data_IF_455879407774
#
_entry.id   IF_455879407774
#
_cell.length_a   1.000
_cell.length_b   1.000
_cell.length_c   1.000
_cell.angle_alpha   90.00
_cell.angle_beta   90.00
_cell.angle_gamma   90.00
#
_symmetry.space_group_name_H-M   'P 1'
#
loop_
_entity.id
_entity.type
_entity.pdbx_description
1 polymer ?
#
# COMPACT_ATOMS: atom_id res chain seq x y z
N UNK A 1 3.76 22.08 18.81
CA UNK A 1 3.48 22.02 17.43
C UNK A 1 3.05 21.05 16.92
N UNK A 2 1.48 21.14 16.56
CA UNK A 2 0.88 19.90 16.11
C UNK A 2 1.53 19.34 14.92
N UNK A 3 1.74 18.20 14.69
CA UNK A 3 2.44 17.34 13.37
C UNK A 3 1.61 17.77 12.16
N UNK A 4 1.59 18.14 11.01
CA UNK A 4 0.84 18.75 9.67
C UNK A 4 1.51 17.64 8.76
N UNK A 5 0.51 17.16 8.24
CA UNK A 5 0.75 16.53 6.74
C UNK A 5 1.48 17.37 5.98
N UNK A 6 2.74 16.76 5.14
CA UNK A 6 3.45 16.90 4.37
C UNK A 6 3.69 16.76 3.37
N UNK A 7 3.44 16.62 1.89
CA UNK A 7 3.28 16.22 0.65
C UNK A 7 4.85 15.81 0.82
N UNK A 8 5.98 16.54 0.75
CA UNK A 8 7.28 16.22 0.43
C UNK A 8 7.85 14.88 1.46
N UNK A 9 7.50 14.96 2.91
CA UNK A 9 7.98 14.25 3.46
C UNK A 9 6.65 12.88 3.70
N UNK A 10 5.54 12.86 2.44
CA UNK A 10 5.09 11.66 1.99
C UNK A 10 6.39 11.09 0.80
N UNK A 11 6.30 12.17 0.15
CA UNK A 11 7.07 11.57 -0.88
C UNK A 11 8.46 11.03 -0.21
N UNK A 12 9.29 11.77 0.58
CA UNK A 12 10.45 11.00 1.23
C UNK A 12 9.80 9.36 1.84
N UNK A 13 8.38 9.40 2.32
CA UNK A 13 8.34 8.02 2.96
C UNK A 13 7.88 6.83 1.85
N UNK A 14 7.37 7.43 0.52
CA UNK A 14 7.17 6.69 -0.45
C UNK A 14 8.65 6.14 -1.11
N UNK A 15 9.64 7.03 -1.73
CA UNK A 15 11.17 6.54 -1.80
C UNK A 15 11.69 6.07 -0.90
N UNK A 16 11.42 6.26 0.33
CA UNK A 16 12.66 4.95 1.39
C UNK A 16 11.72 3.98 0.99
N UNK A 17 10.53 3.94 1.58
CA UNK A 17 9.89 2.20 1.30
C UNK A 17 10.46 1.97 -0.07
N UNK A 18 10.87 2.86 -1.65
CA UNK A 18 10.79 1.95 -2.88
C UNK A 18 12.59 1.41 -2.79
N UNK A 19 13.04 2.20 -2.29
CA UNK A 19 14.70 1.77 -1.84
C UNK A 19 14.67 0.60 -1.51
N UNK A 20 13.87 0.57 -0.07
CA UNK A 20 13.83 -0.57 0.82
C UNK A 20 12.89 -2.28 0.46
N UNK A 21 12.04 -1.28 -0.66
CA UNK A 21 11.26 -2.83 -0.93
C UNK A 21 12.45 -3.43 -1.81
N UNK A 22 13.29 -2.75 -2.80
CA UNK A 22 14.74 -3.55 -3.45
C UNK A 22 15.18 -4.39 -3.00
N UNK A 23 15.89 -3.69 -1.53
CA UNK A 23 16.91 -4.22 -0.89
C UNK A 23 15.80 -5.63 -0.46
N UNK A 24 14.73 -5.49 0.21
CA UNK A 24 14.17 -6.45 0.86
C UNK A 24 13.63 -8.09 -0.20
N UNK A 25 13.45 -7.34 -1.28
CA UNK A 25 13.34 -8.63 -2.83
C UNK A 25 14.60 -9.25 -2.58
N UNK A 26 15.72 -8.67 -2.31
CA UNK A 26 16.89 -9.87 -2.64
C UNK A 26 17.18 -11.36 -1.62
N UNK A 27 16.68 -10.49 -0.17
CA UNK A 27 16.63 -10.80 1.19
C UNK A 27 15.73 -12.66 1.03
N UNK A 28 16.48 -13.34 2.25
CA UNK A 28 15.93 -14.81 2.65
C UNK A 28 14.60 -14.46 3.28
N UNK A 29 13.73 -13.36 3.46
CA UNK A 29 12.92 -12.93 4.54
C UNK A 29 12.04 -12.78 3.53
N UNK A 30 12.12 -12.47 2.03
CA UNK A 30 11.46 -12.18 0.92
C UNK A 30 10.85 -13.59 0.35
N UNK A 31 12.26 -14.23 -0.10
CA UNK A 31 12.25 -15.87 -0.84
C UNK A 31 10.84 -16.59 -0.21
N UNK A 32 10.97 -16.51 1.52
CA UNK A 32 10.06 -16.95 2.45
C UNK A 32 8.24 -17.06 1.97
N UNK A 33 8.28 -15.67 1.35
CA UNK A 33 6.77 -15.42 0.96
C UNK A 33 6.37 -16.19 -0.48
N UNK A 34 5.00 -16.75 0.00
CA UNK A 34 4.15 -17.24 -1.33
C UNK A 34 4.35 -16.64 -2.62
N UNK A 35 3.51 -17.19 -3.62
CA UNK A 35 3.82 -16.23 -4.39
C UNK A 35 2.79 -15.25 -5.07
N UNK A 36 1.75 -15.39 -4.29
CA UNK A 36 0.64 -14.40 -4.16
C UNK A 36 1.13 -13.84 -3.30
N UNK A 37 1.61 -13.75 -1.88
CA UNK A 37 2.68 -12.94 -1.43
C UNK A 37 3.53 -12.17 -1.84
N UNK A 38 4.19 -12.76 -2.65
CA UNK A 38 5.40 -12.32 -3.48
C UNK A 38 5.04 -10.83 -4.30
N UNK A 39 4.08 -10.98 -5.10
CA UNK A 39 3.27 -10.44 -6.16
C UNK A 39 2.50 -9.14 -5.44
N UNK A 40 1.82 -9.38 -4.15
CA UNK A 40 1.11 -8.73 -3.32
C UNK A 40 2.29 -7.00 -2.56
N UNK A 41 3.43 -7.73 -2.52
CA UNK A 41 4.39 -7.40 -1.27
C UNK A 41 4.66 -5.77 -1.38
N UNK A 42 4.92 -5.42 -2.67
CA UNK A 42 5.26 -3.84 -2.92
C UNK A 42 4.07 -2.89 -2.39
N UNK A 43 3.13 -3.40 -3.09
CA UNK A 43 1.68 -2.96 -2.92
C UNK A 43 0.94 -2.61 -1.61
N UNK A 44 1.24 -3.93 -0.64
CA UNK A 44 1.01 -4.14 0.69
C UNK A 44 2.10 -3.03 1.58
N UNK A 45 3.08 -3.21 1.22
CA UNK A 45 4.48 -2.09 2.02
C UNK A 45 4.17 -0.93 1.93
N UNK A 46 3.42 -0.23 0.42
CA UNK A 46 3.62 0.65 0.04
C UNK A 46 2.03 1.80 0.74
N UNK A 47 1.18 0.59 0.72
CA UNK A 47 0.09 0.81 1.07
C UNK A 47 -0.27 1.38 2.40
N UNK A 48 1.01 0.47 3.24
CA UNK A 48 0.86 0.44 4.50
C UNK A 48 1.86 1.69 5.04
N UNK A 49 2.80 2.25 4.29
CA UNK A 49 3.66 3.66 4.47
C UNK A 49 2.38 4.72 3.92
N UNK A 50 1.80 4.75 3.16
CA UNK A 50 0.92 5.84 2.51
C UNK A 50 -0.25 5.87 3.84
N UNK A 51 -1.09 5.15 4.01
CA UNK A 51 -1.60 4.86 5.39
C UNK A 51 -1.21 5.59 6.18
N UNK A 52 -0.51 5.02 7.00
CA UNK A 52 0.23 5.33 8.31
C UNK A 52 0.72 6.50 8.27
N UNK A 53 1.60 7.17 6.89
CA UNK A 53 1.96 8.24 7.37
C UNK A 53 0.13 9.54 6.95
N UNK A 54 -0.48 9.56 5.62
CA UNK A 54 -1.91 10.25 5.49
C UNK A 54 -2.38 10.46 7.00
N UNK A 55 -2.84 9.70 7.27
CA UNK A 55 -3.99 9.26 8.51
C UNK A 55 -3.54 9.37 10.22
N UNK A 56 -1.73 9.53 10.20
CA UNK A 56 -1.33 8.58 11.88
C UNK A 56 -0.06 9.92 11.94
N UNK A 57 0.31 10.54 10.67
CA UNK A 57 1.37 10.74 10.31
C UNK A 57 3.19 10.44 11.05
N UNK A 58 2.63 9.45 11.13
CA UNK A 58 3.77 8.33 11.39
C UNK A 58 4.75 7.63 10.70
N UNK A 59 6.12 8.37 10.52
CA UNK A 59 6.62 7.57 9.79
C UNK A 59 7.69 6.19 10.35
N UNK A 60 8.64 5.50 9.32
CA UNK A 60 9.14 4.61 10.05
C UNK A 60 9.81 4.36 11.60
N UNK A 61 9.97 5.53 11.73
CA UNK A 61 10.90 5.29 13.70
C UNK A 61 9.94 5.92 14.75
N UNK A 62 8.98 5.74 14.02
CA UNK A 62 7.44 6.60 14.46
C UNK A 62 6.22 5.13 15.42
N UNK A 63 6.37 4.61 14.19
CA UNK A 63 5.81 3.36 14.28
C UNK A 63 5.83 2.32 15.85
N UNK A 64 4.07 2.18 16.05
CA UNK A 64 3.94 1.65 17.32
C UNK A 64 2.71 0.41 17.34
N UNK A 65 2.55 -0.64 18.44
CA UNK A 65 1.24 -1.68 17.89
C UNK A 65 0.36 -0.88 18.18
N UNK A 66 -0.13 0.23 18.66
CA UNK A 66 -1.28 0.84 18.52
C UNK A 66 -1.85 1.28 16.19
N UNK A 67 -0.35 2.06 15.83
CA UNK A 67 -0.29 2.55 14.87
C UNK A 67 -0.79 1.16 13.64
N UNK A 68 0.18 0.26 13.98
CA UNK A 68 -0.01 -0.93 13.18
C UNK A 68 -1.17 -1.67 13.04
N UNK A 69 -1.70 -1.87 14.33
CA UNK A 69 -3.13 -2.05 14.50
C UNK A 69 -3.84 -1.23 13.73
N UNK A 70 -4.08 0.06 13.91
CA UNK A 70 -5.00 0.96 13.30
C UNK A 70 -4.80 0.49 11.86
N UNK A 71 -3.59 1.09 11.32
CA UNK A 71 -3.25 0.84 9.76
C UNK A 71 -3.91 -0.15 9.04
N UNK A 72 -4.08 -1.56 9.90
CA UNK A 72 -4.11 -2.95 9.22
C UNK A 72 -5.92 -3.37 9.56
N UNK A 73 -6.20 -3.36 10.94
CA UNK A 73 -7.68 -3.49 10.97
C UNK A 73 -9.53 -2.40 10.32
N UNK A 74 -8.02 -1.30 10.59
CA UNK A 74 -9.20 -0.22 9.93
C UNK A 74 -9.18 0.45 8.49
N UNK A 75 -7.64 1.44 8.42
CA UNK A 75 -7.42 1.54 7.42
C UNK A 75 -7.37 1.11 6.13
N UNK A 76 -7.00 -0.56 5.77
CA UNK A 76 -6.77 -1.12 5.01
C UNK A 76 -7.97 -1.65 4.62
N UNK A 77 -9.19 -2.33 5.84
CA UNK A 77 -10.40 -2.59 5.43
C UNK A 77 -11.29 -1.42 4.66
N UNK A 78 -11.04 -0.04 5.17
CA UNK A 78 -11.87 1.05 5.17
C UNK A 78 -11.76 1.49 3.79
N UNK A 79 -10.07 1.42 3.41
CA UNK A 79 -9.46 2.33 2.30
C UNK A 79 -8.84 1.98 0.79
N UNK A 80 -8.75 0.31 0.87
CA UNK A 80 -7.86 -0.26 0.01
C UNK A 80 -9.02 -1.09 -1.07
N UNK A 81 -9.17 -1.14 -1.59
CA UNK A 81 -10.12 -1.65 -2.44
C UNK A 81 -9.44 -2.84 -3.48
N UNK A 82 -9.73 -4.28 -2.77
CA UNK A 82 -8.68 -5.21 -3.27
C UNK A 82 -9.16 -6.80 -3.21
N UNK A 83 -8.73 -7.94 -3.54
CA UNK A 83 -9.62 -9.08 -3.30
C UNK A 83 -9.34 -9.61 -2.17
N UNK A 84 -10.16 -10.68 -1.34
CA UNK A 84 -9.48 -11.31 -0.37
C UNK A 84 -8.00 -12.12 -0.13
N UNK A 85 -7.35 -12.61 -1.72
CA UNK A 85 -6.15 -12.82 -1.50
C UNK A 85 -5.18 -11.73 -1.28
N UNK A 86 -5.35 -10.71 -1.91
CA UNK A 86 -4.25 -9.31 -1.03
C UNK A 86 -3.98 -9.37 0.18
N UNK A 87 -5.72 -9.32 1.13
CA UNK A 87 -5.95 -9.27 2.65
C UNK A 87 -5.62 -10.28 3.34
N UNK A 88 -5.45 -11.36 2.58
CA UNK A 88 -4.77 -12.41 3.18
C UNK A 88 -3.25 -12.49 3.31
N UNK A 89 -2.39 -12.14 2.57
CA UNK A 89 -1.24 -11.75 1.99
C UNK A 89 -0.79 -10.54 3.11
N UNK A 90 -1.79 -9.43 3.46
CA UNK A 90 -0.93 -8.31 4.42
C UNK A 90 -0.21 -8.53 5.18
N UNK A 91 -0.98 -9.55 6.30
CA UNK A 91 -0.05 -9.97 7.76
C UNK A 91 0.94 -10.65 7.26
N UNK A 92 1.17 -11.98 6.82
CA UNK A 92 2.14 -12.46 6.16
C UNK A 92 3.75 -11.72 5.18
N UNK A 93 3.61 -10.82 4.64
CA UNK A 93 4.30 -10.23 4.26
C UNK A 93 4.73 -8.49 5.26
N UNK A 94 3.65 -8.14 5.90
CA UNK A 94 4.39 -7.29 7.01
C UNK A 94 4.65 -7.76 7.71
N UNK A 95 4.56 -8.85 8.11
CA UNK A 95 5.66 -9.68 9.39
C UNK A 95 7.14 -9.52 8.69
N UNK A 96 7.09 -10.03 7.39
CA UNK A 96 8.63 -10.31 7.02
C UNK A 96 8.95 -8.98 6.78
N UNK A 97 8.25 -8.20 6.17
CA UNK A 97 9.29 -6.86 5.89
C UNK A 97 9.73 -5.81 7.52
N UNK A 98 8.68 -6.37 8.28
CA UNK A 98 9.42 -5.78 9.82
C UNK A 98 10.46 -6.08 10.33
N UNK A 99 10.63 -7.25 9.94
CA UNK A 99 11.53 -8.18 10.24
C UNK A 99 13.07 -7.74 9.61
N UNK A 100 12.89 -7.36 7.78
CA UNK A 100 13.66 -6.91 7.22
C UNK A 100 13.95 -5.71 7.77
N UNK A 101 13.04 -4.29 7.45
CA UNK A 101 13.42 -2.95 8.47
C UNK A 101 14.40 -2.85 9.49
N UNK A 102 14.25 -4.22 10.42
CA UNK A 102 14.94 -3.96 11.79
C UNK A 102 16.36 -4.44 11.03
N UNK A 103 16.51 -5.28 10.55
CA UNK A 103 17.83 -5.54 10.00
C UNK A 103 18.51 -4.53 9.31
N UNK A 104 17.81 -3.75 9.05
CA UNK A 104 18.77 -2.83 8.14
C UNK A 104 18.26 -1.17 9.34
N UNK A 105 18.33 -1.72 10.49
CA UNK A 105 17.93 -0.45 11.65
C UNK A 105 17.05 0.64 11.10
N UNK A 106 15.58 0.39 10.26
CA UNK A 106 14.97 1.27 9.93
C UNK A 106 14.04 1.56 10.82
N UNK A 107 13.30 0.57 11.66
CA UNK A 107 12.72 0.53 12.81
C UNK A 107 13.38 0.07 13.89
N UNK A 108 13.00 0.69 15.31
CA UNK A 108 14.04 -0.10 16.44
C UNK A 108 13.17 -1.11 17.24
N UNK A 109 11.94 -0.78 17.04
CA UNK A 109 10.59 -1.66 18.16
C UNK A 109 10.15 -2.94 16.90
N UNK A 110 10.60 -3.48 16.46
CA UNK A 110 10.05 -4.85 15.38
C UNK A 110 9.61 -5.74 15.80
N UNK A 111 10.13 -6.30 16.97
CA UNK A 111 9.71 -7.03 18.03
C UNK A 111 8.26 -6.88 18.18
N UNK A 112 8.36 -5.25 18.75
CA UNK A 112 6.89 -5.00 19.23
C UNK A 112 5.80 -5.16 17.90
N UNK A 113 5.96 -4.64 16.76
CA UNK A 113 5.20 -4.49 15.78
C UNK A 113 4.92 -5.79 15.27
N UNK A 114 5.96 -6.94 15.02
CA UNK A 114 5.39 -8.30 14.80
C UNK A 114 4.44 -8.76 16.02
N UNK A 115 4.83 -8.74 17.25
CA UNK A 115 3.90 -9.08 18.10
C UNK A 115 2.10 -8.45 17.74
N UNK A 116 2.33 -7.39 17.61
CA UNK A 116 0.76 -6.38 17.41
C UNK A 116 0.33 -7.26 15.78
N UNK A 117 0.79 -7.16 14.83
CA UNK A 117 0.60 -8.38 13.53
C UNK A 117 0.23 -9.59 14.16
N UNK A 118 0.77 -10.80 15.06
CA UNK A 118 0.54 -11.69 15.50
C UNK A 118 -0.80 -11.74 16.19
N UNK A 119 -0.88 -10.83 16.57
CA UNK A 119 -2.32 -10.40 17.71
C UNK A 119 -3.15 -10.33 16.80
N UNK A 120 -3.22 -9.95 15.57
CA UNK A 120 -4.59 -10.08 14.50
C UNK A 120 -5.13 -11.14 13.83
N UNK A 121 -6.35 -11.33 14.39
CA UNK A 121 -7.00 -12.70 13.79
C UNK A 121 -7.08 -12.26 12.25
N UNK A 122 -7.00 -13.16 10.89
CA UNK A 122 -6.61 -13.09 9.79
C UNK A 122 -8.45 -12.88 9.08
N UNK A 123 -9.46 -13.10 10.11
CA UNK A 123 -10.38 -13.92 10.33
C UNK A 123 -11.39 -12.08 9.93
N UNK A 124 -10.90 -11.64 11.26
CA UNK A 124 -11.58 -10.29 11.42
C UNK A 124 -11.10 -9.09 10.22
N UNK A 125 -9.87 -9.42 9.81
CA UNK A 125 -8.92 -8.44 8.99
C UNK A 125 -9.61 -9.01 7.70
N UNK A 126 -10.86 -9.95 7.33
CA UNK A 126 -11.28 -10.15 6.33
C UNK A 126 -12.88 -10.29 6.07
N UNK A 127 -13.68 -10.09 7.76
CA UNK A 127 -14.63 -9.77 7.74
C UNK A 127 -14.99 -8.11 7.45
N UNK A 128 -13.94 -7.23 8.39
CA UNK A 128 -13.89 -6.10 8.31
C UNK A 128 -13.68 -5.29 6.32
N UNK A 129 -12.67 -6.13 5.87
CA UNK A 129 -12.76 -5.81 4.67
C UNK A 129 -14.18 -6.05 4.06
N UNK A 130 -15.09 -7.38 4.12
CA UNK A 130 -16.37 -7.46 3.42
C UNK A 130 -17.55 -6.46 3.51
N UNK A 131 -17.41 -5.85 4.81
CA UNK A 131 -18.65 -4.83 5.35
C UNK A 131 -18.37 -3.44 4.84
N UNK A 132 -19.42 -3.53 4.05
CA UNK A 132 -19.28 -2.28 3.18
C UNK A 132 -20.10 -1.14 3.98
N UNK A 133 -20.26 -1.61 5.43
CA UNK A 133 -20.33 -0.04 6.52
C UNK A 133 -19.19 0.38 6.82
N UNK A 134 -18.11 -0.39 6.63
CA UNK A 134 -16.39 0.09 6.54
C UNK A 134 -16.40 1.04 5.88
N UNK A 135 -16.72 0.69 4.69
CA UNK A 135 -16.37 1.53 3.81
C UNK A 135 -16.25 2.76 3.40
N UNK A 136 -15.11 3.35 2.85
CA UNK A 136 -14.91 4.65 2.74
C UNK A 136 -15.32 4.78 1.24
N UNK A 137 -16.24 6.38 0.55
CA UNK A 137 -16.48 6.49 -0.62
C UNK A 137 -15.76 6.07 -1.96
N UNK A 138 -14.19 5.94 -1.58
CA UNK A 138 -13.37 5.89 -2.58
C UNK A 138 -13.34 4.26 -2.53
N UNK A 139 -13.30 3.77 -1.58
CA UNK A 139 -13.28 2.49 -1.82
C UNK A 139 -14.58 1.69 -2.09
N UNK A 140 -15.76 2.03 -1.82
CA UNK A 140 -17.08 1.41 -2.72
C UNK A 140 -16.78 1.93 -4.20
N UNK A 141 -16.62 3.05 -4.60
CA UNK A 141 -16.40 2.92 -5.87
C UNK A 141 -15.08 2.16 -6.96
N UNK A 142 -14.15 1.71 -5.72
CA UNK A 142 -12.97 0.82 -6.27
C UNK A 142 -13.10 -0.39 -6.35
N UNK A 143 -14.19 -1.13 -5.33
CA UNK A 143 -15.02 -2.26 -5.27
C UNK A 143 -16.10 -2.94 -6.30
N UNK A 144 -16.89 -1.39 -6.91
CA UNK A 144 -17.59 -1.29 -7.70
C UNK A 144 -16.78 -1.73 -9.27
N UNK A 145 -16.03 -1.36 -9.36
CA UNK A 145 -15.21 -1.30 -10.63
C UNK A 145 -14.53 -3.26 -10.36
N UNK A 146 -13.93 -3.29 -9.21
CA UNK A 146 -13.27 -4.53 -9.28
C UNK A 146 -14.11 -5.91 -9.57
N UNK A 147 -15.70 -5.38 -8.84
CA UNK A 147 -16.77 -6.61 -9.16
C UNK A 147 -17.36 -6.52 -10.34
N UNK A 148 -16.92 -6.16 -11.07
CA UNK A 148 -17.68 -5.69 -12.61
C UNK A 148 -19.09 -4.95 -13.03
N UNK A 149 -19.18 -4.04 -11.71
CA UNK A 149 -20.73 -3.54 -11.55
C UNK A 149 -20.25 -1.74 -12.22
N UNK A 150 -19.48 -1.68 -12.44
CA UNK A 150 -18.98 -0.53 -14.09
C UNK A 150 -18.56 -1.16 -14.77
N UNK A 151 -18.90 -1.09 -15.86
CA UNK A 151 -18.78 -1.85 -17.07
C UNK A 151 -18.12 -0.92 -17.94
N UNK A 152 -17.97 0.57 -17.89
CA UNK A 152 -17.19 1.32 -18.98
C UNK A 152 -16.55 2.35 -18.03
N UNK A 153 -15.60 1.82 -17.27
CA UNK A 153 -14.85 2.54 -16.00
C UNK A 153 -13.09 2.93 -17.46
N UNK A 154 -13.55 4.33 -17.70
CA UNK A 154 -12.24 4.71 -18.37
C UNK A 154 -10.79 4.18 -17.41
N UNK A 155 -9.73 3.24 -18.32
CA UNK A 155 -8.69 3.01 -17.96
C UNK A 155 -7.79 4.62 -17.22
N UNK A 156 -7.77 5.46 -17.89
CA UNK A 156 -6.88 6.66 -16.84
C UNK A 156 -7.82 6.52 -16.13
N UNK A 157 -9.09 7.19 -15.39
CA UNK A 157 -9.51 7.56 -14.21
C UNK A 157 -9.38 6.37 -13.39
N UNK A 158 -9.43 4.99 -14.15
CA UNK A 158 -8.94 4.34 -12.95
C UNK A 158 -7.11 3.85 -12.59
N UNK A 159 -6.54 4.51 -13.37
CA UNK A 159 -5.18 4.43 -13.05
C UNK A 159 -4.53 5.84 -11.92
N UNK A 160 -5.19 6.73 -12.50
CA UNK A 160 -5.42 7.81 -11.39
C UNK A 160 -6.36 7.21 -10.07
N UNK A 161 -7.16 6.58 -10.12
CA UNK A 161 -7.95 5.58 -8.83
C UNK A 161 -6.89 5.18 -7.67
N UNK A 162 -6.41 4.50 -9.10
CA UNK A 162 -5.19 3.00 -7.92
C UNK A 162 -3.97 4.05 -7.08
N UNK A 163 -3.74 5.46 -8.14
CA UNK A 163 -2.30 6.08 -7.16
C UNK A 163 -3.14 6.73 -5.95
N UNK A 164 -4.09 7.98 -6.32
CA UNK A 164 -4.52 8.81 -5.50
C UNK A 164 -5.23 8.39 -4.02
N UNK A 165 -6.02 7.53 -4.45
CA UNK A 165 -6.87 6.35 -3.60
C UNK A 165 -7.07 5.29 -2.92
N UNK A 166 -6.26 4.52 -3.81
CA UNK A 166 -5.69 3.35 -3.81
C UNK A 166 -4.48 2.97 -2.96
N UNK A 167 -3.62 3.64 -2.67
CA UNK A 167 -2.41 3.95 -2.69
C UNK A 167 -1.61 3.25 -3.14
N UNK A 168 -1.48 3.43 -4.72
CA UNK A 168 -1.09 2.35 -6.00
C UNK A 168 -1.48 0.75 -5.64
N UNK A 169 -2.22 0.62 -5.16
CA UNK A 169 -2.67 -0.89 -5.26
C UNK A 169 -3.87 -1.16 -6.29
N UNK A 170 -3.05 -1.70 -7.79
CA UNK A 170 -4.06 -1.83 -8.81
C UNK A 170 -5.21 -2.64 -8.13
N UNK A 171 -6.42 -2.39 -8.80
CA UNK A 171 -7.82 -2.89 -8.90
C UNK A 171 -7.13 -4.18 -10.34
N UNK A 172 -6.40 -4.62 -11.15
CA UNK A 172 -6.36 -5.03 -12.00
C UNK A 172 -5.73 -6.53 -11.45
N UNK A 173 -4.95 -6.25 -10.45
CA UNK A 173 -4.05 -7.31 -9.84
C UNK A 173 -4.54 -7.92 -8.86
N UNK A 174 -5.70 -8.03 -8.73
CA UNK A 174 -6.99 -8.79 -8.08
C UNK A 174 -7.48 -9.85 -8.90
N UNK A 175 -7.28 -9.80 -10.33
CA UNK A 175 -7.97 -11.53 -11.11
C UNK A 175 -6.91 -11.99 -11.74
N UNK A 176 -5.49 -11.76 -11.17
CA UNK A 176 -4.78 -12.29 -12.48
C UNK A 176 -3.09 -12.66 -11.83
N UNK A 177 -3.17 -13.86 -11.25
CA UNK A 177 -1.81 -14.63 -10.66
C UNK A 177 -0.73 -15.20 -12.03
N UNK A 178 -1.26 -14.99 -13.46
CA UNK A 178 -0.72 -15.28 -14.89
C UNK A 178 -0.34 -14.56 -14.97
N UNK A 179 -0.09 -12.78 -14.80
CA UNK A 179 0.66 -11.83 -15.41
C UNK A 179 2.09 -11.72 -14.53
N UNK A 180 2.57 -12.47 -14.52
CA UNK A 180 4.07 -12.58 -14.02
C UNK A 180 4.94 -11.28 -14.09
N UNK A 181 4.97 -10.26 -14.28
CA UNK A 181 4.64 -8.91 -14.56
C UNK A 181 4.94 -7.86 -13.74
N UNK A 182 5.73 -7.46 -13.00
CA UNK A 182 5.49 -6.00 -12.40
C UNK A 182 5.58 -5.19 -13.22
N UNK A 183 4.39 -4.00 -13.47
CA UNK A 183 4.59 -3.37 -14.30
C UNK A 183 5.95 -2.14 -14.12
N UNK A 184 6.84 -2.39 -15.10
CA UNK A 184 8.05 -1.36 -15.27
C UNK A 184 8.07 -0.19 -15.22
N UNK A 185 7.02 0.73 -14.44
CA UNK A 185 6.60 2.09 -14.77
C UNK A 185 6.20 2.49 -13.45
N UNK A 186 6.40 1.66 -12.24
CA UNK A 186 5.78 2.42 -11.19
C UNK A 186 6.63 3.80 -10.49
N UNK A 187 6.35 4.94 -11.59
CA UNK A 187 6.53 6.35 -11.09
C UNK A 187 5.29 6.90 -10.21
N UNK A 188 5.87 6.81 -9.10
CA UNK A 188 4.59 6.95 -8.17
C UNK A 188 4.72 8.93 -8.50
N UNK A 189 3.47 9.15 -9.13
CA UNK A 189 3.76 10.70 -9.27
C UNK A 189 3.08 11.62 -8.28
N UNK A 190 3.55 12.39 -7.59
CA UNK A 190 3.36 13.05 -6.60
C UNK A 190 2.50 14.36 -7.39
N UNK A 191 1.63 15.12 -6.90
CA UNK A 191 1.35 15.81 -7.46
C UNK A 191 2.21 17.12 -7.86
N UNK A 192 3.18 17.12 -7.19
CA UNK A 192 4.45 18.03 -7.85
C UNK A 192 4.77 16.84 -8.96
N UNK A 193 5.29 15.70 -9.01
CA UNK A 193 5.79 15.32 -10.37
C UNK A 193 4.95 15.08 -11.52
N UNK A 194 3.53 15.22 -11.23
CA UNK A 194 2.56 15.46 -12.10
C UNK A 194 2.76 17.17 -12.92
N UNK A 195 2.82 17.80 -12.11
CA UNK A 195 3.06 19.31 -12.67
C UNK A 195 3.95 18.75 -13.41
N UNK A 196 5.37 18.52 -12.81
CA UNK A 196 6.96 18.66 -13.07
C UNK A 196 6.70 17.77 -14.67
N UNK A 197 6.19 16.23 -14.68
CA UNK A 197 5.65 16.12 -16.18
C UNK A 197 4.75 16.97 -17.26
N UNK A 198 3.82 17.65 -16.70
CA UNK A 198 3.16 18.16 -17.60
C UNK A 198 3.88 19.64 -18.26
N UNK A 199 4.57 20.92 -17.73
CA UNK A 199 5.49 21.28 -18.12
C UNK A 199 6.39 20.59 -19.37
N UNK A 200 7.22 19.25 -18.87
CA UNK A 200 7.95 19.05 -19.70
C UNK A 200 7.58 18.31 -20.70
N UNK A 201 6.23 18.31 -21.08
CA UNK A 201 5.33 17.61 -22.40
C UNK A 201 4.96 18.84 -22.78
N UNK A 202 4.42 19.76 -22.36
CA UNK A 202 3.97 20.95 -23.04
C UNK A 202 5.14 22.04 -23.57
N UNK A 203 6.40 22.10 -22.87
CA UNK A 203 7.85 22.49 -23.58
C UNK A 203 8.49 22.34 -24.66
N UNK A 204 7.81 20.63 -24.79
CA UNK A 204 8.50 19.90 -26.15
C UNK A 204 7.22 20.31 -27.63
N UNK A 205 6.24 21.14 -27.83
CA UNK A 205 5.38 21.69 -28.42
C UNK A 205 5.17 23.00 -28.49
N UNK A 206 6.55 23.56 -28.25
CA UNK A 206 5.98 25.09 -28.91
C UNK A 206 7.55 25.24 -29.98
#
# INVERSE_FOLDING_TARGET
>A
MEQKYSEVEAEKHFENNRLWFRRFQTTRSFRKLTKPERAAAGYITQAFVGLAYKYQLRGPRQYSAKSVKEVILNLFPAKIAATNVFFTSVIPVMRRYFVFLSAQHKVSNAKTLIRALDGIKIGTLLSSHRDMNNWDQHKRLGMQVLMGYKLDADPEKIAAYEEDYNMGVPLRFCFDFSVNRPPKNIILLTEKLRKRFENVMYEKNK
#
